data_IF_608369074137
#
_entry.id   IF_608369074137
#
_cell.length_a   1.000
_cell.length_b   1.000
_cell.length_c   1.000
_cell.angle_alpha   90.00
_cell.angle_beta   90.00
_cell.angle_gamma   90.00
#
_symmetry.space_group_name_H-M   'P 1'
#
loop_
_entity.id
_entity.type
_entity.pdbx_description
1 polymer ?
#
# COMPACT_ATOMS: atom_id res chain seq x y z
N UNK A 1 18.74 11.08 -4.92
CA UNK A 1 17.62 10.85 -5.68
C UNK A 1 16.24 11.00 -4.66
N UNK A 2 15.32 10.96 -4.79
CA UNK A 2 14.16 11.14 -4.06
C UNK A 2 13.99 9.93 -3.70
N UNK A 3 13.47 9.33 -2.22
CA UNK A 3 12.99 7.97 -1.98
C UNK A 3 11.44 8.14 -2.08
N UNK A 4 10.95 6.75 -2.45
CA UNK A 4 9.92 6.60 -2.25
C UNK A 4 9.21 6.24 -0.82
N UNK A 5 8.09 6.77 -0.81
CA UNK A 5 7.24 6.34 0.63
C UNK A 5 6.46 5.12 0.29
N UNK A 6 5.67 4.35 1.18
CA UNK A 6 4.38 3.19 0.81
C UNK A 6 3.41 4.05 2.03
N UNK A 7 2.23 4.31 1.25
CA UNK A 7 1.11 4.93 1.75
C UNK A 7 0.26 3.80 1.20
N UNK A 8 -0.73 3.53 2.68
CA UNK A 8 -1.86 2.58 2.86
C UNK A 8 -3.10 3.61 3.39
N UNK A 9 -4.33 3.27 2.58
CA UNK A 9 -5.39 3.68 3.00
C UNK A 9 -5.78 2.73 4.20
N UNK A 10 -5.62 2.97 5.29
CA UNK A 10 -6.12 2.22 6.39
C UNK A 10 -7.48 2.66 6.97
N UNK A 11 -8.01 3.82 7.24
CA UNK A 11 -9.34 4.06 7.83
C UNK A 11 -10.22 4.91 6.56
N UNK A 12 -11.21 5.22 6.63
CA UNK A 12 -12.12 5.59 5.66
C UNK A 12 -13.53 6.49 6.88
N UNK A 13 -13.54 7.75 7.35
CA UNK A 13 -14.52 7.59 8.24
C UNK A 13 -15.39 9.45 7.35
N UNK A 14 -16.41 9.10 6.83
CA UNK A 14 -16.86 10.10 6.43
C UNK A 14 -16.38 10.56 5.21
N UNK A 15 -15.67 11.53 5.45
CA UNK A 15 -15.68 12.73 4.25
C UNK A 15 -14.00 12.63 4.37
N UNK A 16 -12.90 11.77 5.14
CA UNK A 16 -12.33 11.41 6.02
C UNK A 16 -11.39 10.45 5.64
N UNK A 17 -10.34 10.16 4.86
CA UNK A 17 -9.27 9.17 4.39
C UNK A 17 -7.74 9.42 5.90
N UNK A 18 -7.61 8.10 6.45
CA UNK A 18 -6.15 7.91 7.33
C UNK A 18 -5.40 7.22 6.31
N UNK A 19 -4.43 7.51 6.45
CA UNK A 19 -3.26 7.62 5.84
C UNK A 19 -2.13 6.89 6.66
N UNK A 20 -1.51 5.58 6.35
CA UNK A 20 -0.96 5.04 7.22
C UNK A 20 0.79 5.07 6.55
N UNK A 21 1.81 5.84 6.21
CA UNK A 21 2.84 6.45 5.62
C UNK A 21 3.92 5.81 6.11
N UNK A 22 4.89 5.51 5.29
CA UNK A 22 5.85 4.21 5.88
C UNK A 22 7.15 4.57 4.73
N UNK A 23 8.83 4.53 5.33
CA UNK A 23 9.67 4.70 4.37
C UNK A 23 9.60 3.52 3.48
N UNK A 24 10.30 3.47 1.99
CA UNK A 24 9.68 2.53 0.92
C UNK A 24 10.29 1.08 2.21
N UNK A 25 9.61 -0.01 1.47
CA UNK A 25 10.44 -1.42 2.06
C UNK A 25 11.61 -1.99 1.54
N UNK A 26 11.96 -2.64 2.28
CA UNK A 26 13.17 -3.49 1.87
C UNK A 26 12.67 -4.90 1.14
N UNK A 27 12.59 -5.63 0.52
CA UNK A 27 12.60 -6.91 0.36
C UNK A 27 13.94 -8.11 0.54
N UNK A 28 13.33 -8.78 1.53
CA UNK A 28 14.78 -9.87 1.92
C UNK A 28 14.84 -10.72 0.77
N UNK A 29 15.81 -11.92 0.82
CA UNK A 29 16.14 -13.11 -0.60
C UNK A 29 15.13 -13.74 -0.48
N UNK A 30 13.97 -13.82 0.38
CA UNK A 30 12.76 -14.55 -0.23
C UNK A 30 11.63 -13.73 -0.59
N UNK A 31 12.05 -12.75 -1.39
CA UNK A 31 11.22 -11.30 -1.85
C UNK A 31 9.65 -10.84 -0.64
N UNK A 32 10.04 -10.59 0.60
CA UNK A 32 9.24 -10.68 1.49
C UNK A 32 9.84 -9.18 1.86
N UNK A 33 8.37 -8.44 1.86
CA UNK A 33 8.52 -6.67 2.55
C UNK A 33 8.57 -6.80 4.04
N UNK A 34 10.05 -5.77 4.32
CA UNK A 34 10.44 -5.46 5.59
C UNK A 34 10.64 -4.12 5.42
N UNK A 35 9.56 -3.50 6.50
CA UNK A 35 9.10 -2.29 6.82
C UNK A 35 9.97 -2.17 8.37
N UNK A 36 10.51 -1.09 7.75
CA UNK A 36 11.25 -0.50 9.44
C UNK A 36 10.30 0.07 10.12
N UNK A 37 10.65 -0.94 11.21
CA UNK A 37 9.48 -1.08 12.56
C UNK A 37 10.20 0.20 13.58
N UNK A 38 11.07 1.05 13.74
CA UNK A 38 12.12 1.74 14.41
C UNK A 38 11.24 3.38 14.07
N UNK A 39 10.54 3.18 13.02
CA UNK A 39 10.29 4.63 13.09
C UNK A 39 9.15 4.94 13.05
N UNK A 40 8.30 3.75 13.43
CA UNK A 40 7.00 3.93 13.23
C UNK A 40 6.03 3.79 11.91
N UNK A 41 4.97 3.76 11.91
CA UNK A 41 4.16 4.45 10.50
C UNK A 41 3.90 5.86 11.18
N UNK A 42 3.91 7.11 9.90
CA UNK A 42 3.18 7.56 10.17
C UNK A 42 1.91 8.30 9.99
N UNK A 43 0.79 8.40 10.67
CA UNK A 43 -0.27 8.66 10.41
C UNK A 43 -0.69 10.19 9.98
N UNK A 44 -1.32 10.01 8.98
CA UNK A 44 -1.91 11.48 8.34
C UNK A 44 -3.19 11.22 7.77
N UNK A 45 -4.17 12.09 8.50
CA UNK A 45 -5.94 12.11 7.58
C UNK A 45 -5.46 13.38 6.88
N UNK A 46 -6.13 13.22 5.77
CA UNK A 46 -6.70 13.92 4.85
C UNK A 46 -8.00 13.92 4.33
N UNK A 47 -8.59 15.04 3.43
CA UNK A 47 -9.71 14.90 3.24
C UNK A 47 -10.06 13.85 1.60
N UNK A 48 -10.55 12.92 1.60
CA UNK A 48 -11.41 11.91 1.01
C UNK A 48 -11.24 12.54 -0.69
N UNK A 49 -11.90 13.55 -0.76
CA UNK A 49 -12.17 14.16 -1.82
C UNK A 49 -11.00 15.14 -2.79
N UNK A 50 -10.07 15.67 -1.75
CA UNK A 50 -8.65 15.82 -2.19
C UNK A 50 -7.81 14.64 -2.34
N UNK A 51 -7.63 13.18 -1.69
CA UNK A 51 -7.24 12.51 -2.22
C UNK A 51 -7.43 11.82 -3.65
N UNK A 52 -9.34 11.49 -4.18
CA UNK A 52 -9.54 11.21 -5.35
C UNK A 52 -9.09 12.17 -6.40
N UNK A 53 -9.07 13.01 -5.66
CA UNK A 53 -8.64 14.50 -6.93
C UNK A 53 -7.15 14.38 -7.18
N UNK A 54 -6.41 14.02 -6.23
CA UNK A 54 -4.69 14.15 -6.40
C UNK A 54 -4.53 13.00 -7.08
N UNK A 55 -5.21 11.80 -7.34
CA UNK A 55 -4.80 10.18 -7.50
C UNK A 55 -5.31 10.30 -8.70
N UNK A 56 -6.80 11.52 -9.43
CA UNK A 56 -6.99 12.03 -10.71
C UNK A 56 -7.60 11.02 -11.63
N UNK A 57 -8.12 10.66 -12.28
CA UNK A 57 -9.15 9.79 -13.04
C UNK A 57 -10.13 8.41 -12.81
N UNK A 58 -9.21 8.01 -12.25
CA UNK A 58 -9.17 6.21 -11.62
C UNK A 58 -10.07 6.31 -10.56
N UNK A 59 -9.91 7.85 -9.68
CA UNK A 59 -10.05 7.87 -8.16
C UNK A 59 -11.35 8.74 -8.12
N UNK A 60 -11.14 9.76 -9.39
CA UNK A 60 -12.00 10.46 -9.07
C UNK A 60 -13.73 10.48 -8.83
N UNK A 61 -14.58 11.80 -7.93
CA UNK A 61 -16.00 10.90 -7.93
C UNK A 61 -16.47 11.29 -8.79
N UNK A 62 -17.12 10.40 -10.01
CA UNK A 62 -17.70 10.97 -10.89
C UNK A 62 -19.16 11.18 -10.17
N UNK A 63 -19.70 12.47 -11.10
CA UNK A 63 -21.26 12.70 -10.90
C UNK A 63 -22.05 11.71 -11.72
N UNK A 64 -23.01 10.81 -11.50
CA UNK A 64 -24.54 10.20 -11.98
C UNK A 64 -24.26 9.04 -12.62
N UNK A 65 -22.77 8.45 -13.24
CA UNK A 65 -22.67 7.15 -13.66
C UNK A 65 -21.75 5.60 -13.28
N UNK A 66 -22.27 4.73 -13.62
CA UNK A 66 -21.94 3.70 -13.00
C UNK A 66 -20.89 3.04 -14.30
N UNK A 67 -19.57 3.61 -14.83
CA UNK A 67 -18.58 3.16 -15.23
C UNK A 67 -17.24 2.64 -13.68
N UNK A 68 -16.70 1.67 -13.93
CA UNK A 68 -16.15 1.74 -12.44
C UNK A 68 -15.09 2.71 -12.47
N UNK A 69 -14.99 3.82 -12.37
CA UNK A 69 -13.33 4.23 -11.42
C UNK A 69 -13.63 3.76 -10.13
N UNK A 70 -12.44 3.62 -10.25
CA UNK A 70 -11.59 2.69 -8.93
C UNK A 70 -12.23 3.73 -7.80
N UNK A 71 -13.11 2.96 -6.94
CA UNK A 71 -13.48 3.51 -5.66
C UNK A 71 -12.51 3.31 -4.61
N UNK A 72 -11.73 4.49 -3.66
CA UNK A 72 -11.00 4.72 -2.70
C UNK A 72 -11.74 3.65 -1.83
N UNK A 73 -10.70 3.01 -1.21
CA UNK A 73 -11.01 1.43 -0.10
C UNK A 73 -9.80 1.34 0.68
N UNK A 74 -10.70 1.27 1.89
CA UNK A 74 -9.15 0.59 2.58
C UNK A 74 -8.61 -0.50 1.89
N UNK A 75 -7.31 -0.47 2.46
CA UNK A 75 -6.19 -1.14 1.77
C UNK A 75 -5.48 -1.05 0.33
N UNK A 76 -6.28 0.52 -0.18
CA UNK A 76 -5.54 0.95 -1.30
C UNK A 76 -4.16 1.28 -1.01
N UNK A 77 -3.31 0.88 -2.07
CA UNK A 77 -1.36 1.21 -1.81
C UNK A 77 -0.87 2.04 -2.45
N UNK A 78 -0.56 3.00 -2.17
CA UNK A 78 0.64 4.15 -3.25
C UNK A 78 1.51 4.18 -2.81
N UNK A 79 2.73 3.86 -3.93
CA UNK A 79 4.05 4.45 -3.28
C UNK A 79 4.03 5.46 -3.90
N UNK A 80 4.33 7.14 -3.44
CA UNK A 80 4.78 8.44 -3.52
C UNK A 80 6.44 8.69 -3.14
N UNK A 81 6.62 9.92 -3.92
CA UNK A 81 7.58 10.61 -3.58
C UNK A 81 7.20 11.44 -2.19
N UNK A 82 7.70 12.05 -1.10
CA UNK A 82 7.39 12.97 -0.69
C UNK A 82 8.54 13.83 -0.46
N UNK A 83 7.91 15.54 -0.31
CA UNK A 83 8.25 16.54 -0.44
C UNK A 83 9.15 17.03 0.88
N UNK A 84 8.76 16.75 1.86
CA UNK A 84 9.45 16.63 3.18
C UNK A 84 8.75 15.09 3.65
N UNK A 85 10.15 15.08 4.36
CA UNK A 85 10.64 13.92 5.33
C UNK A 85 9.22 13.70 5.92
N UNK A 86 8.46 14.64 6.70
CA UNK A 86 7.64 14.36 7.53
C UNK A 86 6.26 15.39 7.34
N UNK A 87 4.67 14.47 7.07
CA UNK A 87 3.58 15.31 6.94
C UNK A 87 3.59 16.18 8.16
N UNK A 88 3.17 17.68 8.15
CA UNK A 88 3.62 18.35 9.20
C UNK A 88 2.61 18.57 10.46
N UNK A 89 1.36 17.73 9.87
CA UNK A 89 0.41 17.53 11.27
C UNK A 89 -0.35 16.48 10.84
N UNK A 90 -1.03 15.75 11.60
CA UNK A 90 -1.73 15.01 11.79
C UNK A 90 -3.55 15.18 10.49
N UNK A 91 -3.49 16.32 10.23
CA UNK A 91 -4.21 16.76 9.14
C UNK A 91 -3.34 17.41 7.99
N UNK A 92 -3.36 17.44 7.09
CA UNK A 92 -2.47 18.60 6.21
C UNK A 92 -2.64 18.03 4.45
N UNK A 93 -2.91 19.13 3.44
CA UNK A 93 -3.50 19.24 2.61
C UNK A 93 -2.18 18.26 1.55
N UNK A 94 -2.98 17.12 1.09
CA UNK A 94 -1.54 16.30 0.18
C UNK A 94 -0.64 16.79 -0.87
N UNK A 95 -1.21 17.94 -1.45
CA UNK A 95 -0.36 18.09 -2.41
C UNK A 95 0.48 19.38 -1.47
N UNK A 96 1.01 19.37 -0.49
CA UNK A 96 1.62 19.79 0.18
C UNK A 96 3.21 19.16 0.54
N UNK A 97 2.98 18.16 0.89
CA UNK A 97 3.80 16.90 1.19
C UNK A 97 3.92 15.57 0.32
N UNK A 98 2.76 15.60 -0.31
CA UNK A 98 3.07 14.42 -1.15
C UNK A 98 3.51 14.96 -2.66
N UNK A 99 4.51 14.44 -3.47
CA UNK A 99 4.81 14.39 -4.81
C UNK A 99 3.90 13.51 -6.09
N UNK A 100 5.06 12.82 -6.89
CA UNK A 100 4.54 12.27 -7.57
C UNK A 100 4.30 10.73 -7.07
N UNK A 101 3.19 10.20 -7.30
CA UNK A 101 2.71 9.00 -6.81
C UNK A 101 2.18 8.02 -7.81
N UNK A 102 2.35 6.61 -7.82
CA UNK A 102 2.08 5.25 -8.14
C UNK A 102 0.96 4.91 -7.72
N UNK A 103 0.11 3.87 -7.82
CA UNK A 103 -1.06 2.84 -7.39
C UNK A 103 -0.31 1.34 -7.90
N UNK A 104 0.25 0.87 -6.60
CA UNK A 104 0.67 -0.29 -6.32
C UNK A 104 -0.66 -1.15 -5.81
N UNK A 105 -1.51 -0.82 -5.57
CA UNK A 105 -2.62 -1.80 -4.84
C UNK A 105 -2.12 -3.54 -5.03
N UNK A 106 -2.28 -3.65 -6.34
CA UNK A 106 -2.41 -4.88 -7.10
C UNK A 106 -1.13 -5.63 -6.49
N UNK A 107 0.02 -5.23 -6.81
CA UNK A 107 0.94 -5.62 -6.57
C UNK A 107 1.19 -5.74 -4.92
N UNK A 108 1.02 -4.79 -4.10
CA UNK A 108 0.73 -4.77 -2.40
C UNK A 108 -0.22 -5.98 -2.06
N UNK A 109 -1.47 -5.98 -3.01
CA UNK A 109 -2.57 -6.86 -2.09
C UNK A 109 -1.94 -8.68 -2.69
N UNK A 110 -1.34 -8.79 -3.76
CA UNK A 110 -0.55 -9.98 -3.59
C UNK A 110 0.89 -9.86 -2.70
N UNK A 111 1.24 -9.30 -2.41
CA UNK A 111 2.23 -9.48 -1.60
C UNK A 111 1.93 -10.02 -0.13
N UNK A 112 1.04 -9.20 -0.25
CA UNK A 112 0.19 -9.17 1.81
C UNK A 112 -0.53 -10.68 1.43
N UNK A 113 -1.08 -10.85 0.32
CA UNK A 113 -1.51 -12.47 0.56
C UNK A 113 -1.16 -13.97 0.73
N UNK A 114 0.84 -13.28 -0.04
CA UNK A 114 1.27 -14.05 0.33
C UNK A 114 2.26 -14.07 1.55
N UNK A 115 2.24 -13.23 2.13
CA UNK A 115 2.70 -13.25 3.31
C UNK A 115 1.65 -13.60 4.65
N UNK A 116 0.47 -13.40 4.18
CA UNK A 116 -0.66 -14.03 4.68
C UNK A 116 -0.39 -15.24 5.15
N UNK A 117 -0.25 -16.06 3.78
CA UNK A 117 -0.46 -16.99 3.92
C UNK A 117 0.55 -18.00 4.30
N UNK A 118 1.91 -17.44 4.03
CA UNK A 118 3.36 -18.30 4.82
C UNK A 118 3.24 -18.11 6.19
N UNK A 119 2.59 -16.59 6.64
CA UNK A 119 1.96 -16.60 8.43
C UNK A 119 1.17 -17.93 8.75
N UNK A 120 -0.42 -18.18 8.13
CA UNK A 120 -1.19 -19.02 8.68
C UNK A 120 -1.23 -20.07 8.09
N UNK A 121 -0.19 -20.92 7.21
CA UNK A 121 -0.19 -22.38 6.75
C UNK A 121 0.79 -22.82 6.85
N UNK A 122 0.61 -24.59 8.00
CA UNK A 122 2.29 -25.09 8.00
C UNK A 122 2.59 -24.80 6.87
N UNK A 123 4.16 -24.79 6.96
CA UNK A 123 5.28 -25.13 5.94
C UNK A 123 5.17 -26.36 5.75
N UNK A 124 4.78 -26.81 4.87
CA UNK A 124 5.24 -28.39 4.45
C UNK A 124 6.99 -28.54 4.32
N UNK A 125 7.14 -29.58 4.83
CA UNK A 125 8.79 -30.33 5.43
C UNK A 125 8.59 -30.80 4.15
N UNK A 126 10.26 -30.77 3.67
CA UNK A 126 10.72 -30.88 2.31
C UNK A 126 10.24 -32.54 2.14
N UNK A 127 10.47 -33.42 3.22
CA UNK A 127 9.93 -34.92 2.43
C UNK A 127 8.58 -34.32 2.24
N UNK A 128 7.32 -33.75 2.47
CA UNK A 128 6.24 -33.65 2.05
C UNK A 128 6.36 -32.82 0.86
N UNK A 129 6.69 -31.63 0.73
CA UNK A 129 7.08 -31.39 -0.84
C UNK A 129 7.57 -31.96 -1.80
N UNK A 130 8.57 -33.40 -2.13
CA UNK A 130 8.80 -33.87 -2.48
C UNK A 130 7.81 -34.80 -2.82
N UNK A 131 7.32 -35.94 -1.65
CA UNK A 131 5.96 -36.50 -1.77
C UNK A 131 4.85 -35.99 -2.82
N UNK A 132 4.56 -34.74 -2.83
CA UNK A 132 3.87 -33.90 -3.73
C UNK A 132 4.45 -33.47 -4.74
N UNK A 133 5.69 -33.73 -5.06
CA UNK A 133 6.67 -33.35 -6.48
C UNK A 133 6.33 -31.73 -6.67
N UNK A 134 6.06 -31.18 -5.67
CA UNK A 134 6.23 -29.90 -5.57
C UNK A 134 7.70 -28.86 -6.11
N UNK A 135 8.88 -29.80 -5.84
CA UNK A 135 10.13 -29.21 -6.09
C UNK A 135 10.28 -29.01 -7.28
N UNK A 136 9.52 -29.85 -8.77
CA UNK A 136 9.62 -29.96 -9.92
C UNK A 136 8.96 -28.18 -10.68
N UNK A 137 7.97 -27.78 -9.82
CA UNK A 137 7.51 -26.59 -10.26
C UNK A 137 8.12 -25.03 -9.78
N UNK A 138 9.20 -24.95 -9.51
CA UNK A 138 10.28 -23.78 -9.65
C UNK A 138 10.72 -23.56 -10.85
N UNK A 139 10.05 -23.36 -11.96
CA UNK A 139 10.91 -22.93 -13.07
C UNK A 139 10.37 -21.41 -13.23
#
# INVERSE_FOLDING_TARGET
>A
MARLSYIVVDELIGDSAGLSVTPWPVADDAGRLRFDIGSGAQEVAVSRAELCEFLGPPFAPEPGEASPARSLRIGNVFAAVLKSEKPAARWSPLGKWVGQTYDITRDARKVAKLAFYGAVTTTLTNDEAAAWRLAELRE
#
